data_IF_771379369786
#
_entry.id   IF_771379369786
#
_cell.length_a   1.000
_cell.length_b   1.000
_cell.length_c   1.000
_cell.angle_alpha   90.00
_cell.angle_beta   90.00
_cell.angle_gamma   90.00
#
_symmetry.space_group_name_H-M   'P 1'
#
loop_
_entity.id
_entity.type
_entity.pdbx_description
1 polymer ?
#
# COMPACT_ATOMS: atom_id res chain seq x y z
N UNK A 1 -61.29 -27.05 -70.40
CA UNK A 1 -61.07 -28.01 -71.22
C UNK A 1 -59.51 -28.48 -70.96
N UNK A 2 -59.31 -30.24 -70.82
CA UNK A 2 -58.40 -30.86 -71.11
C UNK A 2 -56.86 -30.46 -70.75
N UNK A 3 -56.16 -31.37 -69.93
CA UNK A 3 -55.77 -32.60 -69.89
C UNK A 3 -54.52 -33.02 -70.43
N UNK A 4 -53.89 -33.37 -69.00
CA UNK A 4 -53.36 -35.02 -68.40
C UNK A 4 -52.04 -35.17 -69.70
N UNK A 5 -50.85 -35.37 -69.27
CA UNK A 5 -50.44 -36.47 -69.34
C UNK A 5 -48.83 -36.46 -68.43
N UNK A 6 -48.52 -36.54 -67.24
CA UNK A 6 -47.96 -37.60 -66.72
C UNK A 6 -46.20 -38.14 -67.27
N UNK A 7 -45.22 -38.12 -66.55
CA UNK A 7 -44.75 -38.98 -66.23
C UNK A 7 -44.38 -39.00 -64.94
N UNK A 8 -43.90 -39.98 -64.04
CA UNK A 8 -43.90 -40.70 -62.96
C UNK A 8 -42.30 -40.65 -62.34
N UNK A 9 -41.98 -40.20 -61.19
CA UNK A 9 -40.79 -41.13 -60.77
C UNK A 9 -41.35 -40.89 -58.67
N UNK A 10 -41.46 -42.34 -58.76
CA UNK A 10 -41.97 -43.37 -57.53
C UNK A 10 -40.68 -43.27 -56.81
N UNK A 11 -40.60 -42.60 -55.74
CA UNK A 11 -40.41 -43.19 -54.39
C UNK A 11 -41.18 -43.00 -53.26
N UNK A 12 -41.06 -44.38 -52.73
CA UNK A 12 -42.18 -44.88 -52.02
C UNK A 12 -42.43 -45.55 -50.67
N UNK A 13 -42.56 -45.36 -50.04
CA UNK A 13 -42.71 -45.46 -48.50
C UNK A 13 -43.21 -44.08 -47.12
N UNK A 14 -45.00 -44.37 -47.48
CA UNK A 14 -45.74 -45.27 -47.05
C UNK A 14 -45.64 -45.40 -45.01
N UNK A 15 -46.32 -44.67 -44.84
CA UNK A 15 -47.81 -44.97 -44.60
C UNK A 15 -48.63 -44.38 -43.81
N UNK A 16 -49.73 -43.33 -43.64
CA UNK A 16 -50.85 -43.08 -42.62
C UNK A 16 -50.47 -42.14 -41.27
N UNK A 17 -51.67 -41.68 -40.72
CA UNK A 17 -52.51 -41.48 -41.00
C UNK A 17 -53.38 -39.89 -40.32
N UNK A 18 -54.14 -39.11 -40.44
CA UNK A 18 -54.93 -38.20 -40.06
C UNK A 18 -54.82 -37.03 -39.19
N UNK A 19 -55.30 -35.80 -40.14
CA UNK A 19 -56.25 -34.40 -39.13
C UNK A 19 -55.87 -34.06 -38.02
N UNK A 20 -55.88 -33.23 -37.64
CA UNK A 20 -55.88 -31.98 -36.58
C UNK A 20 -55.24 -30.95 -36.24
N UNK A 21 -55.86 -30.33 -35.79
CA UNK A 21 -56.10 -28.97 -35.80
C UNK A 21 -54.73 -27.69 -35.26
N UNK A 22 -54.19 -26.60 -36.12
CA UNK A 22 -53.66 -25.36 -35.49
C UNK A 22 -53.26 -25.37 -34.79
N UNK A 23 -52.57 -25.31 -34.07
CA UNK A 23 -51.96 -24.49 -32.66
C UNK A 23 -50.30 -23.18 -32.49
N UNK A 24 -50.90 -22.17 -33.38
CA UNK A 24 -49.96 -21.22 -32.88
C UNK A 24 -49.81 -21.34 -31.49
N UNK A 25 -48.32 -21.49 -31.10
CA UNK A 25 -47.71 -21.37 -29.76
C UNK A 25 -48.28 -20.42 -29.08
N UNK A 26 -49.41 -19.61 -28.84
CA UNK A 26 -49.28 -18.96 -27.43
C UNK A 26 -48.52 -19.32 -26.10
N UNK A 27 -47.33 -18.52 -26.38
CA UNK A 27 -46.27 -18.78 -25.36
C UNK A 27 -45.94 -17.42 -24.72
N UNK A 28 -46.37 -16.21 -25.16
CA UNK A 28 -46.20 -14.57 -25.06
C UNK A 28 -46.38 -14.16 -23.59
N UNK A 29 -47.14 -14.48 -22.78
CA UNK A 29 -47.44 -14.26 -21.69
C UNK A 29 -46.87 -14.65 -20.16
N UNK A 30 -46.43 -16.17 -20.90
CA UNK A 30 -45.70 -16.61 -19.03
C UNK A 30 -44.10 -16.40 -19.77
N UNK A 31 -43.58 -15.90 -20.51
CA UNK A 31 -42.40 -15.54 -20.40
C UNK A 31 -42.04 -13.92 -20.02
N UNK A 32 -42.93 -13.44 -20.16
CA UNK A 32 -43.20 -11.67 -19.69
C UNK A 32 -43.13 -11.98 -18.11
N UNK A 33 -44.34 -12.41 -17.76
CA UNK A 33 -44.21 -12.52 -16.41
C UNK A 33 -43.01 -13.14 -15.56
N UNK A 34 -42.53 -14.69 -16.16
CA UNK A 34 -41.70 -14.50 -15.37
C UNK A 34 -40.19 -14.01 -15.41
N UNK A 35 -40.37 -13.22 -16.58
CA UNK A 35 -38.86 -11.44 -16.50
C UNK A 35 -39.10 -10.81 -15.65
N UNK A 36 -40.75 -10.23 -15.19
CA UNK A 36 -41.36 -9.54 -14.09
C UNK A 36 -41.04 -9.68 -12.80
N UNK A 37 -41.12 -11.30 -12.41
CA UNK A 37 -40.91 -11.70 -11.38
C UNK A 37 -39.07 -11.62 -11.18
N UNK A 38 -38.45 -12.23 -11.69
CA UNK A 38 -37.26 -11.81 -12.00
C UNK A 38 -36.86 -10.54 -11.57
N UNK A 39 -37.25 -9.27 -12.35
CA UNK A 39 -37.06 -8.15 -12.25
C UNK A 39 -37.43 -7.54 -10.81
N UNK A 40 -38.91 -8.11 -10.21
CA UNK A 40 -38.94 -7.93 -8.89
C UNK A 40 -38.12 -8.73 -7.79
N UNK A 41 -37.85 -10.14 -8.03
CA UNK A 41 -36.89 -10.58 -6.77
C UNK A 41 -35.62 -9.89 -6.89
N UNK A 42 -34.75 -9.56 -7.77
CA UNK A 42 -33.60 -8.62 -8.20
C UNK A 42 -33.48 -7.33 -7.86
N UNK A 43 -34.60 -5.93 -7.64
CA UNK A 43 -35.05 -5.62 -7.07
C UNK A 43 -34.90 -5.09 -5.72
N UNK A 44 -35.88 -6.27 -5.04
CA UNK A 44 -35.79 -6.96 -3.73
C UNK A 44 -34.28 -7.21 -2.77
N UNK A 45 -33.84 -7.96 -4.05
CA UNK A 45 -32.90 -8.80 -3.25
C UNK A 45 -31.31 -7.70 -3.06
N UNK A 46 -31.20 -6.93 -4.17
CA UNK A 46 -30.17 -6.46 -4.31
C UNK A 46 -30.09 -4.76 -3.72
N UNK A 47 -31.65 -4.79 -3.55
CA UNK A 47 -31.78 -3.35 -2.40
C UNK A 47 -31.46 -3.89 -0.64
N UNK A 48 -31.89 -5.44 -0.44
CA UNK A 48 -31.62 -5.57 0.88
C UNK A 48 -30.07 -6.09 1.12
N UNK A 49 -29.26 -6.37 0.25
CA UNK A 49 -28.49 -6.86 0.49
C UNK A 49 -27.32 -5.53 0.66
N UNK A 50 -27.69 -4.88 -0.34
CA UNK A 50 -27.12 -3.12 -0.16
C UNK A 50 -27.09 -2.60 1.35
N UNK A 51 -28.21 -3.04 1.47
CA UNK A 51 -28.52 -2.50 2.87
C UNK A 51 -27.87 -3.09 3.79
N UNK A 52 -28.04 -4.61 3.71
CA UNK A 52 -26.79 -5.04 4.95
C UNK A 52 -25.34 -4.78 4.76
N UNK A 53 -25.15 -4.54 2.99
CA UNK A 53 -23.35 -3.96 2.61
C UNK A 53 -22.48 -2.41 3.48
N UNK A 54 -23.78 -1.53 3.46
CA UNK A 54 -23.99 -0.52 4.32
C UNK A 54 -23.50 -0.39 5.73
N UNK A 55 -24.82 -1.26 6.15
CA UNK A 55 -24.66 -1.35 7.86
C UNK A 55 -22.84 -2.27 8.40
N UNK A 56 -22.73 -3.34 7.17
CA UNK A 56 -21.60 -3.58 8.04
C UNK A 56 -20.57 -2.52 7.61
N UNK A 57 -20.60 -1.98 6.11
CA UNK A 57 -19.53 -0.86 6.17
C UNK A 57 -19.61 0.38 7.24
N UNK A 58 -20.91 0.47 8.08
CA UNK A 58 -20.64 1.78 9.12
C UNK A 58 -20.07 0.89 10.29
N UNK A 59 -20.43 -0.36 10.88
CA UNK A 59 -20.06 -0.96 11.34
C UNK A 59 -18.18 -1.49 11.49
N UNK A 60 -17.90 -1.18 10.15
CA UNK A 60 -16.24 -1.44 10.08
C UNK A 60 -15.66 0.14 10.37
N UNK A 61 -16.17 1.24 9.89
CA UNK A 61 -15.74 2.48 10.41
C UNK A 61 -16.07 2.97 12.32
N UNK A 62 -16.91 2.26 12.30
CA UNK A 62 -16.57 2.41 14.11
C UNK A 62 -15.85 1.89 15.01
N UNK A 63 -15.76 0.53 13.89
CA UNK A 63 -14.76 -0.38 14.28
C UNK A 63 -12.83 0.16 14.38
N UNK A 64 -13.12 0.85 13.16
CA UNK A 64 -11.33 1.33 13.10
C UNK A 64 -11.53 2.58 13.81
N UNK A 65 -12.40 3.80 13.88
CA UNK A 65 -12.33 4.73 14.85
C UNK A 65 -12.04 4.11 16.24
N UNK A 66 -12.33 3.15 16.50
CA UNK A 66 -12.05 2.80 17.77
C UNK A 66 -10.51 2.36 17.67
N UNK A 67 -10.12 1.53 16.70
CA UNK A 67 -8.86 1.00 16.58
C UNK A 67 -7.83 2.33 16.52
N UNK A 68 -8.30 3.61 15.85
CA UNK A 68 -7.07 4.85 15.67
C UNK A 68 -7.57 5.26 17.05
N UNK A 69 -8.71 5.97 17.83
CA UNK A 69 -8.56 6.03 19.05
C UNK A 69 -7.43 5.20 20.27
N UNK A 70 -7.62 4.00 20.09
CA UNK A 70 -6.77 2.81 20.57
C UNK A 70 -4.96 3.80 20.33
N UNK A 71 -4.49 3.25 19.36
CA UNK A 71 -3.78 3.90 18.79
C UNK A 71 -2.93 4.73 19.25
N UNK A 72 -4.01 6.16 19.33
CA UNK A 72 -4.02 7.68 19.98
C UNK A 72 -3.25 7.45 21.22
N UNK A 73 -4.05 6.50 22.69
CA UNK A 73 -3.97 6.25 23.34
C UNK A 73 -2.32 5.74 23.64
N UNK A 74 -1.96 4.62 23.02
CA UNK A 74 -0.96 3.78 23.29
C UNK A 74 0.35 5.40 22.51
N UNK A 75 0.66 5.88 21.72
CA UNK A 75 1.16 6.79 21.13
C UNK A 75 1.80 7.61 22.19
N UNK A 76 0.56 8.43 23.29
CA UNK A 76 0.69 9.53 24.35
C UNK A 76 0.87 8.31 25.63
N UNK A 77 0.92 7.18 25.27
CA UNK A 77 1.62 6.23 26.57
C UNK A 77 3.25 6.34 26.56
N UNK A 78 3.71 5.88 25.11
CA UNK A 78 5.08 5.71 24.90
C UNK A 78 5.53 6.72 24.75
N UNK A 79 5.09 7.83 24.64
CA UNK A 79 5.56 9.05 24.82
C UNK A 79 6.15 9.83 25.89
N UNK A 80 5.01 9.75 26.83
CA UNK A 80 5.34 9.86 28.06
C UNK A 80 6.25 8.72 28.74
N UNK A 81 6.29 7.45 28.59
CA UNK A 81 7.44 6.42 28.74
C UNK A 81 8.76 6.97 28.20
N UNK A 82 9.23 7.19 26.91
CA UNK A 82 9.77 8.41 26.75
C UNK A 82 10.72 9.65 27.27
N UNK A 83 9.42 10.25 27.68
CA UNK A 83 9.69 11.58 28.01
C UNK A 83 10.40 10.98 29.93
N UNK A 84 9.66 10.08 30.20
CA UNK A 84 9.98 9.57 32.20
C UNK A 84 11.80 9.54 31.80
N UNK A 85 11.93 8.33 31.08
CA UNK A 85 13.35 8.00 30.72
C UNK A 85 14.30 9.15 30.64
N UNK A 86 13.79 9.93 29.55
CA UNK A 86 14.53 11.54 29.48
C UNK A 86 15.32 12.37 30.45
N UNK A 87 14.31 12.17 31.55
CA UNK A 87 13.71 13.12 32.87
C UNK A 87 14.94 12.36 33.94
N UNK A 88 14.80 10.56 33.63
CA UNK A 88 15.47 9.99 34.78
C UNK A 88 17.19 10.00 34.23
N UNK A 89 17.45 9.61 33.04
CA UNK A 89 18.45 9.91 32.47
C UNK A 89 19.44 11.18 32.96
N UNK A 90 18.82 12.66 33.46
CA UNK A 90 18.95 13.67 33.48
C UNK A 90 18.92 14.22 34.65
N UNK A 91 18.36 13.31 35.94
CA UNK A 91 18.31 13.91 36.94
C UNK A 91 19.49 14.34 37.59
N UNK A 92 19.85 15.09 38.22
CA UNK A 92 21.31 15.83 38.52
C UNK A 92 21.49 14.43 39.73
N UNK A 93 22.42 13.39 40.21
CA UNK A 93 22.97 12.98 41.33
C UNK A 93 22.89 13.90 42.70
N UNK A 94 22.06 14.30 42.89
CA UNK A 94 22.20 15.39 43.90
C UNK A 94 21.02 14.49 45.43
N UNK A 95 21.74 13.22 46.00
CA UNK A 95 21.20 12.94 47.59
C UNK A 95 22.89 11.48 47.55
N UNK A 96 23.63 12.25 47.84
CA UNK A 96 24.85 11.52 48.77
C UNK A 96 26.06 12.49 49.01
N UNK A 97 25.53 13.45 49.68
CA UNK A 97 26.45 14.60 50.56
C UNK A 97 25.67 15.57 51.04
N UNK A 98 25.36 15.47 52.51
CA UNK A 98 24.87 16.39 52.73
C UNK A 98 25.85 15.93 54.56
N UNK A 99 26.68 16.06 54.53
CA UNK A 99 27.27 16.82 56.24
C UNK A 99 27.87 17.83 55.89
N UNK A 100 27.73 19.27 56.56
CA UNK A 100 28.44 20.40 56.16
C UNK A 100 28.70 20.51 57.63
N UNK A 101 29.76 21.91 58.06
CA UNK A 101 30.58 21.82 58.28
C UNK A 101 31.37 22.50 59.66
N UNK A 102 32.45 22.24 60.28
CA UNK A 102 33.36 23.44 60.92
C UNK A 102 34.35 22.83 61.79
N UNK A 103 35.55 23.24 62.22
CA UNK A 103 36.66 22.85 62.97
C UNK A 103 36.64 23.53 64.10
N UNK A 104 37.84 23.55 65.03
CA UNK A 104 39.53 23.11 65.10
C UNK A 104 39.74 22.54 65.87
N UNK A 105 40.93 21.97 65.82
CA UNK A 105 42.40 22.49 66.46
C UNK A 105 43.43 20.90 65.64
N UNK A 106 44.65 22.22 66.08
CA UNK A 106 46.20 21.91 65.26
C UNK A 106 47.48 20.93 65.74
N UNK A 107 48.28 21.16 65.69
CA UNK A 107 49.21 19.82 65.05
C UNK A 107 49.63 19.00 65.86
N UNK A 108 50.78 18.04 64.86
CA UNK A 108 52.14 17.65 65.33
C UNK A 108 52.20 15.98 64.35
N UNK A 109 53.53 15.90 63.40
CA UNK A 109 54.14 14.98 63.53
C UNK A 109 54.14 13.95 62.77
N UNK A 110 55.55 13.16 62.08
CA UNK A 110 54.99 12.21 60.93
C UNK A 110 55.71 10.99 61.18
N UNK A 111 55.80 9.77 60.68
CA UNK A 111 56.59 8.67 60.68
C UNK A 111 55.76 7.72 59.91
N UNK A 112 55.74 7.23 58.80
CA UNK A 112 56.51 6.37 58.21
C UNK A 112 56.72 4.79 58.70
N UNK A 113 56.54 3.59 58.56
CA UNK A 113 57.31 2.65 58.24
C UNK A 113 56.68 1.35 57.07
N UNK A 114 57.37 0.71 56.56
CA UNK A 114 57.65 -0.75 55.84
C UNK A 114 56.52 -1.49 56.30
N UNK A 115 55.80 -2.37 55.32
CA UNK A 115 55.89 -3.42 54.02
C UNK A 115 56.11 -4.50 54.34
N UNK A 116 55.00 -5.30 53.69
CA UNK A 116 55.51 -6.92 53.60
C UNK A 116 54.48 -7.46 52.14
N UNK A 117 55.51 -7.76 51.34
CA UNK A 117 55.00 -9.06 50.37
C UNK A 117 55.64 -9.62 50.66
N UNK A 118 55.40 -11.43 50.38
CA UNK A 118 55.75 -12.19 49.64
C UNK A 118 54.69 -12.91 48.47
N UNK A 119 55.08 -12.72 47.35
CA UNK A 119 54.24 -13.81 46.16
C UNK A 119 55.54 -14.78 45.89
N UNK A 120 54.93 -16.25 45.44
CA UNK A 120 55.46 -16.71 44.41
C UNK A 120 54.14 -17.14 43.43
N UNK A 121 54.43 -17.17 42.01
CA UNK A 121 53.44 -17.38 41.59
C UNK A 121 53.68 -19.16 40.86
N UNK A 122 52.71 -19.64 40.45
CA UNK A 122 52.59 -20.67 39.32
C UNK A 122 51.04 -20.30 38.67
N UNK A 123 51.52 -19.99 37.75
CA UNK A 123 50.15 -19.78 36.39
C UNK A 123 49.66 -21.22 35.70
N UNK A 124 48.42 -21.44 34.89
CA UNK A 124 48.33 -20.83 33.88
C UNK A 124 47.44 -20.24 33.57
N UNK A 125 47.20 -18.92 33.02
CA UNK A 125 47.10 -18.73 31.31
C UNK A 125 45.41 -18.78 30.71
N UNK A 126 44.64 -18.07 30.08
CA UNK A 126 43.38 -17.41 29.99
C UNK A 126 42.62 -18.06 28.92
N UNK A 127 41.28 -17.74 29.20
CA UNK A 127 40.18 -17.96 28.54
C UNK A 127 39.24 -16.91 27.80
N UNK A 128 40.07 -15.65 27.40
CA UNK A 128 39.39 -14.84 25.99
C UNK A 128 39.87 -15.48 24.97
N UNK A 129 38.52 -15.79 24.75
CA UNK A 129 38.94 -15.95 23.05
C UNK A 129 39.32 -14.53 22.30
N UNK A 130 39.69 -14.83 20.66
CA UNK A 130 40.70 -14.07 19.65
C UNK A 130 40.08 -13.09 19.94
N UNK A 131 40.09 -11.66 20.21
CA UNK A 131 40.65 -10.18 19.39
C UNK A 131 41.72 -10.78 18.22
N UNK A 132 41.91 -10.84 16.98
CA UNK A 132 42.56 -10.87 16.24
C UNK A 132 43.34 -9.30 15.60
N UNK A 133 44.19 -9.11 15.89
CA UNK A 133 44.97 -7.89 15.33
C UNK A 133 44.89 -8.15 14.19
N UNK A 134 44.71 -6.63 13.60
CA UNK A 134 43.96 -6.55 11.79
C UNK A 134 45.41 -6.32 11.75
N UNK A 135 46.19 -7.11 10.50
CA UNK A 135 46.73 -6.57 9.43
C UNK A 135 46.48 -5.92 8.55
N UNK A 136 47.68 -4.69 8.82
CA UNK A 136 47.17 -3.32 7.73
C UNK A 136 47.29 -3.82 6.18
N UNK A 137 45.78 -4.42 5.40
CA UNK A 137 46.06 -4.85 4.43
C UNK A 137 45.29 -3.37 3.54
N UNK A 138 46.15 -2.01 2.90
CA UNK A 138 45.72 -1.52 1.68
C UNK A 138 44.93 -1.69 1.04
N UNK A 139 43.43 -1.80 0.73
CA UNK A 139 42.82 -1.97 -0.77
C UNK A 139 41.23 -1.39 0.02
N UNK A 140 41.16 -0.18 -0.64
CA UNK A 140 39.93 0.53 -0.60
C UNK A 140 38.68 -0.38 -1.35
N UNK A 141 37.84 -0.87 -0.88
CA UNK A 141 36.69 -1.12 -1.61
C UNK A 141 35.59 -1.39 -0.46
N UNK A 142 34.47 -0.31 -0.68
CA UNK A 142 33.70 -0.10 0.63
C UNK A 142 32.88 -1.15 0.58
N UNK A 143 32.71 -2.11 1.55
CA UNK A 143 31.69 -3.06 1.80
C UNK A 143 30.55 -2.75 1.33
N UNK A 144 29.49 -3.46 0.70
CA UNK A 144 28.12 -3.21 0.21
C UNK A 144 27.39 -3.55 1.62
N UNK A 145 26.62 -3.10 2.19
CA UNK A 145 25.92 -3.30 3.22
C UNK A 145 25.33 -4.64 3.00
N UNK A 146 25.06 -5.76 4.41
CA UNK A 146 24.27 -6.96 4.05
C UNK A 146 22.76 -6.83 3.97
N UNK A 147 22.11 -7.91 3.21
CA UNK A 147 20.82 -7.58 2.81
C UNK A 147 19.75 -7.46 4.12
N UNK A 148 20.31 -7.81 4.98
CA UNK A 148 19.05 -7.46 6.44
C UNK A 148 18.98 -6.12 7.04
N UNK A 149 20.09 -5.48 7.33
CA UNK A 149 20.36 -4.40 7.55
C UNK A 149 19.80 -3.18 6.62
N UNK A 150 20.05 -3.68 5.29
CA UNK A 150 19.61 -3.01 4.34
C UNK A 150 17.99 -2.79 3.88
N UNK A 151 17.26 -4.22 4.25
CA UNK A 151 15.56 -3.78 4.61
C UNK A 151 15.53 -3.15 5.68
N UNK A 152 16.08 -3.30 6.94
CA UNK A 152 15.49 -2.67 8.18
C UNK A 152 15.57 -1.11 7.51
N UNK A 153 16.42 -0.52 7.55
CA UNK A 153 17.11 0.64 7.17
C UNK A 153 15.81 1.35 5.58
N UNK A 154 15.40 0.60 4.42
CA UNK A 154 14.90 0.75 3.36
C UNK A 154 13.17 0.83 3.75
N UNK A 155 12.98 0.01 4.63
CA UNK A 155 11.23 0.29 5.21
C UNK A 155 11.48 1.39 5.90
N UNK A 156 12.25 1.61 6.89
CA UNK A 156 12.46 2.95 7.89
C UNK A 156 12.24 4.14 6.89
N UNK A 157 12.92 4.18 6.09
CA UNK A 157 13.28 5.39 5.17
C UNK A 157 12.10 5.46 4.41
N UNK A 158 10.59 4.54 3.91
CA UNK A 158 9.55 4.48 3.28
C UNK A 158 8.68 4.41 4.40
N UNK A 159 8.98 4.27 5.05
CA UNK A 159 7.52 4.29 6.36
C UNK A 159 8.01 6.25 6.93
N UNK A 160 8.92 6.55 6.43
CA UNK A 160 9.32 7.91 7.29
C UNK A 160 8.29 8.70 6.39
N UNK A 161 9.00 8.56 4.42
CA UNK A 161 8.65 9.43 3.87
C UNK A 161 7.14 9.71 3.25
N UNK A 162 6.95 8.12 3.90
CA UNK A 162 4.92 8.13 3.71
C UNK A 162 4.03 8.34 4.72
N UNK A 163 5.17 8.76 6.08
CA UNK A 163 3.62 9.23 7.10
C UNK A 163 3.97 11.23 6.74
N UNK A 164 5.05 11.61 6.25
CA UNK A 164 5.34 12.70 5.46
C UNK A 164 4.02 12.94 4.98
N UNK A 165 3.98 12.65 3.78
CA UNK A 165 2.70 12.24 3.12
C UNK A 165 1.08 12.50 3.61
N UNK A 166 1.08 11.42 4.33
CA UNK A 166 0.09 11.65 5.39
C UNK A 166 -0.04 12.49 6.24
N UNK A 167 0.73 13.29 6.93
CA UNK A 167 0.77 14.74 7.34
C UNK A 167 0.43 16.10 6.38
N UNK A 168 0.30 15.65 4.95
CA UNK A 168 0.58 16.95 3.85
C UNK A 168 1.64 17.72 4.28
N UNK A 169 2.61 17.16 4.67
CA UNK A 169 4.26 17.61 4.57
C UNK A 169 4.50 17.21 3.18
N UNK A 170 3.72 18.24 2.16
CA UNK A 170 4.35 17.71 0.38
C UNK A 170 5.91 17.81 0.67
N UNK A 171 6.32 19.03 0.79
CA UNK A 171 7.59 19.65 0.09
C UNK A 171 8.92 18.27 0.80
N UNK A 172 8.60 17.77 1.97
CA UNK A 172 9.51 17.17 2.80
C UNK A 172 8.99 15.65 1.94
N UNK A 173 7.99 15.28 2.22
CA UNK A 173 7.23 13.98 1.34
C UNK A 173 8.27 13.50 0.12
N UNK A 174 8.35 15.15 -0.88
CA UNK A 174 8.61 14.37 -2.07
C UNK A 174 10.27 14.59 -1.76
N UNK A 175 10.64 15.18 -1.17
CA UNK A 175 12.57 15.08 -1.05
C UNK A 175 12.58 13.66 -0.14
N UNK A 176 11.82 13.18 0.81
CA UNK A 176 12.01 11.98 1.24
C UNK A 176 11.40 10.52 0.59
N UNK A 177 11.37 10.94 -0.05
CA UNK A 177 10.20 9.69 -1.18
C UNK A 177 11.60 10.07 -2.71
N UNK A 178 11.77 10.98 -3.05
CA UNK A 178 12.70 10.70 -4.21
C UNK A 178 14.55 10.25 -3.19
N UNK A 179 14.95 10.45 -2.32
CA UNK A 179 15.77 10.04 -2.02
C UNK A 179 15.49 8.93 -1.46
N UNK A 180 14.61 7.93 -1.09
CA UNK A 180 14.44 6.71 -1.23
C UNK A 180 14.65 6.37 -2.41
N UNK A 181 13.72 6.15 -3.45
CA UNK A 181 14.06 6.01 -5.02
C UNK A 181 15.38 5.93 -5.44
N UNK A 182 16.33 6.59 -4.78
CA UNK A 182 17.70 7.08 -5.29
C UNK A 182 18.51 5.83 -4.70
N UNK A 183 18.43 5.96 -3.44
CA UNK A 183 19.14 4.55 -2.42
C UNK A 183 18.67 3.39 -2.84
N UNK A 184 17.04 2.78 -3.16
CA UNK A 184 16.50 1.60 -3.53
C UNK A 184 16.08 1.55 -4.69
N UNK A 185 16.41 1.60 -6.01
CA UNK A 185 15.84 1.59 -7.08
C UNK A 185 15.13 0.42 -7.65
N UNK A 186 15.13 -0.31 -6.80
CA UNK A 186 14.45 -2.01 -6.98
C UNK A 186 14.31 -2.31 -5.51
N UNK A 187 13.85 -1.27 -4.57
CA UNK A 187 13.55 -2.13 -3.40
C UNK A 187 12.04 -2.97 -3.71
N UNK A 188 12.00 -3.12 -2.37
CA UNK A 188 11.09 -3.70 -1.75
C UNK A 188 9.15 -2.59 -2.19
N UNK A 189 9.40 -1.45 -1.38
CA UNK A 189 8.83 -0.63 -1.81
C UNK A 189 8.95 0.74 -2.90
N UNK A 190 9.95 0.20 -3.99
CA UNK A 190 10.00 1.26 -4.43
C UNK A 190 9.17 1.67 -6.01
N UNK A 191 8.01 0.70 -6.02
CA UNK A 191 6.60 1.01 -6.93
C UNK A 191 5.68 1.67 -5.85
N UNK A 192 5.61 1.35 -4.61
CA UNK A 192 4.58 2.05 -3.85
C UNK A 192 5.18 3.49 -3.43
N UNK A 193 6.85 3.67 -3.53
CA UNK A 193 7.50 5.13 -3.42
C UNK A 193 7.25 6.05 -4.01
N UNK A 194 7.93 4.96 -5.41
CA UNK A 194 7.07 6.35 -7.03
C UNK A 194 5.90 6.62 -7.14
N UNK A 195 4.54 5.83 -6.64
CA UNK A 195 3.00 6.48 -6.57
C UNK A 195 2.72 7.36 -5.85
N UNK A 196 3.52 6.95 -4.66
CA UNK A 196 3.38 8.22 -3.50
C UNK A 196 4.44 9.91 -4.02
N UNK A 197 4.91 9.28 -4.64
CA UNK A 197 6.13 10.32 -4.94
C UNK A 197 5.16 11.44 -6.17
N UNK A 198 4.45 10.35 -7.27
CA UNK A 198 3.24 11.18 -7.99
C UNK A 198 2.23 11.98 -7.51
N UNK A 199 2.00 11.23 -6.36
CA UNK A 199 0.35 11.40 -5.47
C UNK A 199 1.12 12.82 -4.54
N UNK A 200 2.61 13.19 -4.03
CA UNK A 200 2.48 14.12 -3.27
C UNK A 200 2.84 15.40 -4.73
N UNK A 201 3.45 15.13 -5.75
CA UNK A 201 3.57 16.25 -6.68
C UNK A 201 2.22 16.40 -7.72
N UNK A 202 1.57 15.35 -7.66
CA UNK A 202 -0.24 15.99 -7.77
C UNK A 202 -0.94 17.02 -6.84
N UNK A 203 -0.32 16.45 -5.30
CA UNK A 203 -1.16 17.58 -4.46
C UNK A 203 -0.50 18.64 -4.17
N UNK A 204 0.71 18.77 -5.16
CA UNK A 204 1.77 20.32 -5.21
C UNK A 204 1.10 20.97 -6.46
N UNK A 205 0.44 19.96 -7.35
CA UNK A 205 -0.27 20.88 -8.79
C UNK A 205 0.87 20.76 -9.55
N UNK A 206 1.67 19.83 -9.05
CA UNK A 206 2.56 19.65 -10.39
C UNK A 206 2.29 18.75 -11.30
N UNK A 207 1.46 18.88 -11.98
CA UNK A 207 1.25 17.89 -12.69
C UNK A 207 1.88 17.34 -13.78
N UNK A 208 3.29 18.02 -14.41
CA UNK A 208 4.18 17.59 -15.14
C UNK A 208 4.89 16.51 -14.86
N UNK A 209 5.42 16.69 -13.28
CA UNK A 209 6.39 16.21 -12.37
C UNK A 209 5.19 14.63 -12.19
N UNK A 210 4.18 14.99 -11.54
CA UNK A 210 3.42 13.93 -11.64
C UNK A 210 3.45 12.67 -12.71
N UNK A 211 2.70 13.17 -13.63
CA UNK A 211 2.77 12.60 -15.00
C UNK A 211 3.86 11.53 -15.04
N UNK A 212 5.52 11.98 -14.98
CA UNK A 212 6.59 11.36 -15.22
C UNK A 212 6.19 10.24 -14.69
N UNK A 213 6.38 10.50 -13.11
CA UNK A 213 6.38 9.21 -11.58
C UNK A 213 5.39 8.39 -12.09
N UNK A 214 4.44 8.51 -12.37
CA UNK A 214 3.14 7.95 -12.86
C UNK A 214 3.64 6.90 -13.92
N UNK A 215 4.11 7.57 -15.08
CA UNK A 215 4.52 6.98 -16.09
C UNK A 215 5.31 6.34 -15.97
N UNK A 216 6.73 6.52 -15.11
CA UNK A 216 7.79 5.69 -14.54
C UNK A 216 6.93 4.17 -13.91
N UNK A 217 6.22 4.55 -13.33
CA UNK A 217 5.73 3.47 -12.43
C UNK A 217 5.19 1.97 -13.41
N UNK A 218 4.47 2.80 -14.69
CA UNK A 218 3.67 1.95 -15.67
C UNK A 218 4.92 1.50 -16.30
N UNK A 219 5.75 1.67 -16.76
CA UNK A 219 6.84 1.66 -17.59
C UNK A 219 7.74 0.29 -16.38
N UNK A 220 8.07 0.26 -15.58
CA UNK A 220 9.34 -0.24 -14.88
C UNK A 220 8.76 -1.45 -13.98
N UNK A 221 7.17 -1.56 -13.02
CA UNK A 221 6.71 -2.13 -12.19
C UNK A 221 5.28 -2.29 -12.96
N UNK A 222 4.91 -3.05 -13.86
CA UNK A 222 3.53 -3.07 -15.22
C UNK A 222 2.69 -3.95 -14.19
N UNK A 223 3.49 -4.81 -13.51
CA UNK A 223 3.20 -5.99 -12.27
C UNK A 223 2.51 -5.79 -11.35
N UNK A 224 3.17 -4.22 -10.79
CA UNK A 224 2.55 -3.73 -9.69
C UNK A 224 1.14 -3.35 -9.23
N UNK A 225 0.36 -3.86 -7.89
CA UNK A 225 -0.61 -3.49 -7.13
C UNK A 225 -1.13 -1.96 -7.71
N UNK A 226 -0.01 -0.64 -8.10
CA UNK A 226 0.01 0.67 -8.24
C UNK A 226 -0.37 0.90 -9.29
N UNK A 227 0.16 0.08 -10.52
CA UNK A 227 0.11 0.75 -11.95
C UNK A 227 -1.65 0.87 -12.07
N UNK A 228 -2.32 -0.18 -11.78
CA UNK A 228 -4.10 0.18 -12.50
C UNK A 228 -4.34 2.11 -11.77
N UNK A 229 -3.99 2.12 -10.71
CA UNK A 229 -4.06 3.37 -9.50
C UNK A 229 -3.15 4.58 -10.58
N UNK A 230 -2.22 4.29 -10.65
CA UNK A 230 -1.13 5.36 -11.90
C UNK A 230 -2.08 5.41 -13.22
N UNK A 231 -2.37 4.88 -13.94
CA UNK A 231 -3.30 5.28 -15.17
C UNK A 231 -4.73 5.78 -14.92
N UNK A 232 -5.13 5.38 -14.19
CA UNK A 232 -6.48 6.61 -13.47
C UNK A 232 -6.14 7.58 -13.28
N UNK A 233 -4.98 7.99 -12.41
CA UNK A 233 -4.54 9.01 -11.88
C UNK A 233 -3.80 10.00 -13.48
N UNK A 234 -3.30 9.23 -14.04
CA UNK A 234 -2.79 10.11 -15.58
C UNK A 234 -4.11 10.53 -16.26
N UNK A 235 -5.26 9.67 -16.47
CA UNK A 235 -6.34 9.87 -16.87
C UNK A 235 -6.98 11.53 -15.85
N UNK A 236 -7.09 11.08 -15.08
CA UNK A 236 -7.77 12.42 -14.09
C UNK A 236 -7.14 13.67 -14.46
N UNK A 237 -5.71 13.86 -14.35
CA UNK A 237 -4.58 15.02 -14.41
C UNK A 237 -5.31 15.21 -16.05
N UNK A 238 -5.43 14.75 -17.17
CA UNK A 238 -5.12 14.96 -18.62
C UNK A 238 -6.76 15.70 -18.04
N UNK A 239 -7.69 14.87 -17.57
CA UNK A 239 -8.84 15.72 -17.80
C UNK A 239 -9.30 16.73 -16.70
N UNK A 240 -8.19 17.55 -16.09
CA UNK A 240 -8.01 18.28 -15.16
C UNK A 240 -7.43 19.30 -16.24
N UNK A 241 -5.82 18.94 -16.72
CA UNK A 241 -5.44 19.78 -18.11
C UNK A 241 -6.80 20.32 -19.15
N UNK A 242 -7.67 19.71 -19.00
CA UNK A 242 -8.87 20.11 -19.95
C UNK A 242 -8.35 19.20 -21.86
N UNK A 243 -7.63 18.07 -21.48
CA UNK A 243 -7.13 17.42 -22.78
C UNK A 243 -7.82 15.76 -22.38
N UNK A 244 -9.16 15.80 -22.85
CA UNK A 244 -10.26 14.87 -23.05
C UNK A 244 -9.68 13.79 -23.91
N UNK A 245 -9.27 13.75 -24.79
CA UNK A 245 -8.68 12.92 -25.99
C UNK A 245 -7.62 11.75 -25.38
N UNK A 246 -6.72 12.77 -24.29
CA UNK A 246 -5.57 11.67 -23.91
C UNK A 246 -6.20 11.27 -22.75
N UNK A 247 -7.21 12.15 -21.63
CA UNK A 247 -7.94 11.24 -20.55
C UNK A 247 -8.22 10.11 -21.26
N UNK A 248 -8.99 9.92 -22.18
CA UNK A 248 -10.00 8.80 -22.87
C UNK A 248 -8.98 7.85 -23.19
N UNK A 249 -7.88 7.98 -24.19
CA UNK A 249 -6.75 6.89 -24.44
C UNK A 249 -6.36 5.93 -23.14
N UNK A 250 -5.79 7.43 -22.19
CA UNK A 250 -5.00 6.55 -20.82
C UNK A 250 -5.77 5.73 -19.92
N UNK A 251 -7.21 6.19 -19.88
CA UNK A 251 -8.27 5.08 -19.66
C UNK A 251 -9.19 3.86 -20.28
N UNK A 252 -9.19 4.11 -21.96
CA UNK A 252 -9.15 3.08 -22.32
C UNK A 252 -7.72 2.15 -22.07
N UNK A 253 -6.81 2.35 -22.33
CA UNK A 253 -5.29 1.51 -21.86
C UNK A 253 -5.44 0.61 -20.42
N UNK A 254 -5.72 1.43 -19.58
CA UNK A 254 -6.06 1.10 -18.50
C UNK A 254 -7.41 -0.28 -17.89
N UNK A 255 -8.63 -0.44 -18.99
CA UNK A 255 -9.39 -1.22 -19.00
C UNK A 255 -8.94 -2.50 -19.92
N UNK A 256 -8.05 -1.83 -20.86
CA UNK A 256 -6.97 -3.07 -21.41
C UNK A 256 -6.18 -3.48 -20.82
N UNK A 257 -5.24 -3.38 -20.21
CA UNK A 257 -4.09 -3.79 -19.54
C UNK A 257 -4.46 -4.26 -18.05
N UNK A 258 -5.71 -3.55 -17.77
CA UNK A 258 -5.99 -4.20 -16.81
C UNK A 258 -7.52 -4.23 -15.87
N UNK A 259 -8.09 -5.40 -17.00
CA UNK A 259 -9.95 -5.34 -16.87
C UNK A 259 -10.46 -5.75 -15.94
N UNK A 260 -9.41 -6.27 -14.95
CA UNK A 260 -10.28 -6.94 -13.43
C UNK A 260 -10.12 -5.73 -12.14
N UNK A 261 -9.11 -4.84 -12.50
CA UNK A 261 -8.91 -4.05 -11.76
C UNK A 261 -9.93 -3.33 -10.92
N UNK A 262 -9.98 -3.18 -9.65
CA UNK A 262 -11.15 -1.80 -9.66
C UNK A 262 -11.01 -0.30 -10.06
N UNK A 263 -9.71 0.13 -10.49
CA UNK A 263 -9.75 0.98 -11.21
C UNK A 263 -10.66 0.62 -12.72
N UNK A 264 -10.61 -0.03 -13.05
CA UNK A 264 -10.84 -0.42 -14.90
C UNK A 264 -11.98 -0.25 -14.53
N UNK A 265 -12.88 -0.57 -13.32
CA UNK A 265 -14.45 -0.49 -13.28
C UNK A 265 -14.73 1.18 -13.13
N UNK A 266 -13.66 1.71 -12.50
CA UNK A 266 -13.96 2.99 -12.72
C UNK A 266 -13.57 4.52 -14.18
N UNK A 267 -12.37 3.04 -14.41
CA UNK A 267 -12.51 4.33 -15.98
C UNK A 267 -13.80 3.96 -16.61
N UNK A 268 -14.54 2.92 -17.30
CA UNK A 268 -15.72 2.69 -17.40
C UNK A 268 -16.70 3.39 -17.42
N UNK A 269 -17.02 3.89 -15.83
CA UNK A 269 -17.86 4.48 -15.79
C UNK A 269 -17.73 5.96 -16.04
N UNK A 270 -16.32 6.42 -15.89
CA UNK A 270 -15.79 7.68 -16.53
C UNK A 270 -16.08 8.09 -18.13
N UNK A 271 -15.57 7.07 -18.69
CA UNK A 271 -15.84 7.33 -20.11
C UNK A 271 -17.14 6.96 -20.59
N UNK A 272 -18.22 6.38 -19.73
CA UNK A 272 -19.31 6.22 -20.16
C UNK A 272 -19.96 8.00 -20.07
N UNK A 273 -19.58 8.41 -18.91
CA UNK A 273 -20.36 9.67 -18.65
C UNK A 273 -19.37 11.08 -19.41
N UNK A 274 -18.84 10.66 -19.62
CA UNK A 274 -18.22 11.75 -20.80
C UNK A 274 -18.72 11.32 -22.06
N UNK A 275 -19.20 10.38 -22.36
CA UNK A 275 -19.35 10.28 -23.42
C UNK A 275 -21.17 10.59 -23.44
N UNK A 276 -21.70 10.81 -22.83
CA UNK A 276 -23.07 11.55 -22.33
C UNK A 276 -23.44 12.82 -22.13
N UNK A 277 -22.41 13.23 -21.89
CA UNK A 277 -22.09 14.66 -21.86
C UNK A 277 -21.57 15.50 -23.25
N UNK A 278 -21.22 15.03 -24.09
CA UNK A 278 -20.30 15.41 -25.18
C UNK A 278 -21.87 15.54 -26.67
N UNK A 279 -23.02 15.06 -26.73
CA UNK A 279 -24.18 14.83 -26.94
C UNK A 279 -24.81 15.99 -26.85
#
# INVERSE_FOLDING_TARGET
MNGLLRLSALILGGMGIMQGPSRVWAAEPEIEARLGRLERIIENQSGAELLLQMQQLQGEMQALRGMVEQQGIEIERLKRQQRDQFLDLNAPRLQSGARAPQTPNTPSDPSADKGDQPAPSIAPEPAVLPVEPAAPNPSGIPALPQPETAQGDERALYTQAFNQFKERRYPEAKAALAEYLRRYPQGSYADGARYWLAETEYALRDYPAALAEYERLIQQYPASTKAPGALLKIGLIHDEQRQPEQARSVLERLIRDYPNAPEAKLARDRLQRAARSGR
#
